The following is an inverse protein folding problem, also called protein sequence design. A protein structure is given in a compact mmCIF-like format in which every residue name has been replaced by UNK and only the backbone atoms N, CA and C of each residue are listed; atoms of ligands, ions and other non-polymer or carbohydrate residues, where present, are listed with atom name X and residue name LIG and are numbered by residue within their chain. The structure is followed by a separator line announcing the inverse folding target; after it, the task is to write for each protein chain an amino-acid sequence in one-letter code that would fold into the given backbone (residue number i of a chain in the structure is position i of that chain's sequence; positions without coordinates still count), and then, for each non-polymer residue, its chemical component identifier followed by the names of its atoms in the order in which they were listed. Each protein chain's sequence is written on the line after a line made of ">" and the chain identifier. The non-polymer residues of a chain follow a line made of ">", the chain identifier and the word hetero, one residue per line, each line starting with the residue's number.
data_IF_796725623942
#
_entry.id   IF_796725623942
#
_cell.length_a   1.000
_cell.length_b   1.000
_cell.length_c   1.000
_cell.angle_alpha   90.00
_cell.angle_beta   90.00
_cell.angle_gamma   90.00
#
_symmetry.space_group_name_H-M   'P 1'
#
loop_
_entity.id
_entity.type
_entity.pdbx_description
1 polymer ?
#
# COMPACT_ATOMS: atom_id res chain seq x y z
N UNK A 1 10.52 10.18 4.78
CA UNK A 1 9.32 8.88 5.34
C UNK A 1 10.40 7.99 5.03
N UNK A 2 11.19 7.87 5.47
CA UNK A 2 12.62 7.09 5.62
C UNK A 2 11.72 6.06 6.63
N UNK A 3 12.13 4.44 6.24
CA UNK A 3 11.58 3.42 7.04
C UNK A 3 9.70 3.30 7.87
N UNK A 4 9.62 4.25 7.42
CA UNK A 4 7.77 4.32 6.85
C UNK A 4 7.46 3.10 6.20
N UNK A 5 6.23 2.86 7.01
CA UNK A 5 5.40 1.61 5.80
C UNK A 5 3.83 2.37 5.28
N UNK A 6 4.09 2.14 3.80
CA UNK A 6 3.34 3.03 3.78
C UNK A 6 2.39 2.17 2.61
N UNK A 7 0.77 1.95 2.93
CA UNK A 7 0.34 0.92 1.59
C UNK A 7 -0.22 2.10 0.63
N UNK A 8 -0.43 1.61 -0.55
CA UNK A 8 -1.25 2.35 -1.26
C UNK A 8 -2.07 1.44 -2.45
N UNK A 9 -3.38 1.82 -2.35
CA UNK A 9 -4.37 0.94 -3.63
C UNK A 9 -4.35 1.73 -4.60
N UNK A 10 -4.60 1.29 -5.49
CA UNK A 10 -4.68 1.77 -6.61
C UNK A 10 -3.34 2.12 -7.51
N UNK A 11 -2.39 1.41 -7.15
CA UNK A 11 -0.79 1.40 -7.36
C UNK A 11 -0.39 1.24 -8.62
N UNK A 12 -1.23 0.36 -9.61
CA UNK A 12 -0.53 -0.11 -10.27
C UNK A 12 -1.09 1.34 -12.00
N UNK A 13 -1.52 2.39 -11.44
CA UNK A 13 -1.46 3.36 -12.48
C UNK A 13 -1.54 4.56 -11.89
N UNK A 14 -1.32 5.80 -12.72
CA UNK A 14 -2.03 6.90 -12.30
C UNK A 14 -1.31 7.69 -11.35
N UNK A 15 -2.24 8.28 -10.42
CA UNK A 15 -1.73 8.90 -9.03
C UNK A 15 -1.10 7.94 -8.16
N UNK A 16 -1.30 6.88 -8.04
CA UNK A 16 -0.92 5.58 -7.11
C UNK A 16 0.56 5.13 -7.09
N UNK A 17 0.78 5.11 -8.83
CA UNK A 17 1.88 4.59 -9.08
C UNK A 17 2.88 5.63 -9.06
N UNK A 18 2.26 7.05 -9.13
CA UNK A 18 3.36 8.39 -8.98
C UNK A 18 3.95 8.37 -7.79
N UNK A 19 2.83 8.37 -6.61
CA UNK A 19 3.30 8.54 -5.41
C UNK A 19 3.60 7.03 -5.13
N UNK A 20 3.40 6.15 -5.40
CA UNK A 20 4.93 4.56 -4.83
C UNK A 20 6.43 4.98 -5.54
N UNK A 21 6.33 5.52 -6.61
CA UNK A 21 7.85 5.95 -6.72
C UNK A 21 8.14 7.30 -6.03
N UNK A 22 6.91 7.89 -5.70
CA UNK A 22 7.85 9.07 -4.66
C UNK A 22 8.21 9.38 -3.06
N UNK A 23 7.24 8.33 -2.85
CA UNK A 23 7.58 7.88 -1.26
C UNK A 23 8.94 6.64 -1.53
N UNK A 24 9.13 5.77 -1.87
CA UNK A 24 10.13 4.96 -2.47
C UNK A 24 11.49 5.49 -2.37
N UNK A 25 11.27 6.70 -2.88
CA UNK A 25 12.24 7.84 -3.37
C UNK A 25 12.71 8.64 -1.70
N UNK A 26 11.80 8.83 -0.77
CA UNK A 26 11.68 8.96 0.21
C UNK A 26 12.30 8.53 1.35
N UNK A 27 12.56 7.18 1.08
CA UNK A 27 13.10 5.61 1.83
C UNK A 27 11.71 5.10 2.31
N UNK A 28 10.66 5.33 2.34
CA UNK A 28 9.33 4.58 2.48
C UNK A 28 9.57 3.31 1.99
N UNK A 29 8.98 2.44 3.11
CA UNK A 29 8.28 0.93 2.21
C UNK A 29 7.41 1.18 2.23
N UNK A 30 7.22 0.24 1.27
CA UNK A 30 6.08 0.97 0.28
C UNK A 30 5.36 -0.66 -0.52
N UNK A 31 4.30 -0.86 0.36
CA UNK A 31 2.86 -1.83 -0.13
C UNK A 31 2.25 -1.77 -1.21
N UNK A 32 2.45 -1.88 -2.40
CA UNK A 32 1.58 -1.75 -3.69
C UNK A 32 0.26 -2.38 -3.68
N UNK A 33 -1.17 -2.13 -3.95
CA UNK A 33 -1.74 -3.13 -3.93
C UNK A 33 -2.77 -2.43 -5.28
N UNK A 34 -2.91 -3.41 -5.99
CA UNK A 34 -4.02 -3.50 -6.90
C UNK A 34 -4.80 -5.12 -7.91
N UNK A 35 -5.61 -4.95 -8.45
CA UNK A 35 -5.77 -6.12 -9.23
C UNK A 35 -4.99 -6.31 -10.13
N UNK A 36 -4.33 -5.55 -10.94
CA UNK A 36 -3.46 -6.62 -12.10
C UNK A 36 -1.88 -6.02 -11.29
N UNK A 37 -1.65 -7.77 -10.88
CA UNK A 37 -0.35 -8.18 -10.07
C UNK A 37 0.61 -8.11 -11.29
N UNK A 38 0.57 -8.24 -12.06
CA UNK A 38 1.94 -7.91 -13.08
C UNK A 38 2.20 -6.81 -13.38
N UNK A 39 1.38 -5.79 -13.35
CA UNK A 39 1.79 -4.65 -13.33
C UNK A 39 2.42 -3.84 -12.03
N UNK A 40 1.87 -4.85 -10.78
CA UNK A 40 2.58 -3.95 -9.59
C UNK A 40 4.04 -4.60 -9.52
N UNK A 41 4.62 -6.09 -10.21
CA UNK A 41 5.42 -6.80 -10.06
C UNK A 41 6.45 -5.95 -10.93
N UNK A 42 5.96 -5.01 -12.13
CA UNK A 42 6.86 -4.52 -12.60
C UNK A 42 7.39 -3.06 -11.81
N UNK A 43 6.43 -2.84 -11.37
CA UNK A 43 6.74 -1.53 -10.35
C UNK A 43 7.82 -1.78 -8.87
N UNK A 44 7.59 -2.87 -8.48
CA UNK A 44 8.06 -3.79 -7.50
C UNK A 44 9.34 -3.64 -7.73
N UNK A 45 10.13 -4.32 -9.32
CA UNK A 45 10.77 -4.82 -9.20
C UNK A 45 12.02 -3.46 -9.95
N UNK A 46 11.35 -2.30 -10.50
CA UNK A 46 12.00 -1.43 -10.92
C UNK A 46 12.54 -0.43 -9.17
N UNK A 47 11.30 -0.45 -9.03
CA UNK A 47 11.78 0.08 -7.00
C UNK A 47 13.18 -0.79 -6.51
N UNK A 48 12.97 -2.03 -6.41
CA UNK A 48 13.93 -2.63 -5.46
C UNK A 48 15.18 -2.61 -6.33
N UNK A 49 15.24 -2.30 -7.72
CA UNK A 49 16.67 -2.12 -8.57
C UNK A 49 17.26 -0.79 -7.75
N UNK A 50 16.38 -0.06 -7.17
CA UNK A 50 16.32 1.53 -6.76
C UNK A 50 16.66 1.44 -5.40
N UNK A 51 16.75 0.08 -4.96
CA UNK A 51 17.07 0.18 -3.27
C UNK A 51 16.21 0.20 -2.21
N UNK A 52 14.35 -0.01 -2.64
CA UNK A 52 13.47 0.38 -2.27
C UNK A 52 13.04 -1.37 -1.33
N UNK A 53 12.73 -0.95 -0.16
CA UNK A 53 11.52 -2.21 0.02
C UNK A 53 10.45 -2.02 -0.44
N UNK A 54 9.58 -2.91 -1.40
CA UNK A 54 8.15 -2.87 -2.23
C UNK A 54 7.78 -4.62 -1.43
N UNK A 55 6.48 -4.77 -1.44
CA UNK A 55 5.52 -5.66 -1.10
C UNK A 55 4.21 -5.63 -1.94
N UNK A 56 4.15 -6.20 -3.37
CA UNK A 56 2.44 -6.34 -4.09
C UNK A 56 2.32 -7.40 -3.92
N UNK A 57 1.19 -6.89 -3.74
CA UNK A 57 -0.26 -7.85 -3.12
C UNK A 57 -1.56 -7.25 -4.12
N UNK A 58 -1.89 -8.39 -4.93
CA UNK A 58 -3.18 -8.56 -5.59
C UNK A 58 -4.54 -8.35 -4.56
N UNK A 59 -4.79 -7.16 -4.56
CA UNK A 59 -6.30 -6.93 -4.41
C UNK A 59 -7.23 -6.13 -4.84
N UNK A 60 -8.38 -6.75 -4.45
CA UNK A 60 -9.68 -6.44 -5.27
C UNK A 60 -9.99 -5.67 -3.71
N UNK A 61 -10.32 -4.33 -4.24
CA UNK A 61 -10.56 -3.19 -2.94
C UNK A 61 -12.10 -3.54 -2.60
N UNK A 62 -12.87 -3.89 -3.62
CA UNK A 62 -14.20 -3.96 -3.69
C UNK A 62 -14.74 -5.35 -2.95
N UNK A 63 -13.60 -6.09 -2.23
CA UNK A 63 -13.96 -7.06 -1.46
C UNK A 63 -13.15 -7.06 0.25
N UNK A 64 -14.37 -7.02 0.81
CA UNK A 64 -14.05 -6.51 2.26
C UNK A 64 -12.42 -7.88 2.84
N UNK A 65 -12.56 -9.34 2.44
CA UNK A 65 -11.63 -10.10 3.15
C UNK A 65 -10.28 -9.48 2.11
N UNK A 66 -10.06 -9.60 1.05
CA UNK A 66 -9.33 -8.84 0.13
C UNK A 66 -8.36 -7.73 1.17
N UNK A 67 -9.04 -7.28 1.55
CA UNK A 67 -8.50 -5.67 2.28
C UNK A 67 -8.03 -6.32 3.52
N UNK A 68 -8.83 -6.97 3.86
CA UNK A 68 -7.91 -7.44 5.40
C UNK A 68 -6.46 -8.27 5.25
N UNK A 69 -6.98 -9.20 4.04
CA UNK A 69 -5.52 -10.07 3.86
C UNK A 69 -4.47 -8.95 3.42
N UNK A 70 -4.87 -7.99 2.87
CA UNK A 70 -3.51 -6.93 2.38
C UNK A 70 -2.72 -6.03 3.42
N UNK A 71 -4.01 -5.40 4.60
CA UNK A 71 -3.27 -4.99 5.66
C UNK A 71 -2.47 -5.95 6.63
N UNK A 72 -3.17 -7.44 6.85
CA UNK A 72 -2.56 -8.55 7.29
C UNK A 72 -0.91 -8.47 6.72
N UNK A 73 -1.08 -8.91 5.64
CA UNK A 73 0.59 -9.48 4.91
C UNK A 73 1.31 -8.02 4.87
N UNK A 74 1.05 -7.03 5.03
CA UNK A 74 1.43 -5.75 4.90
C UNK A 74 2.33 -5.02 6.39
N UNK A 75 1.51 -6.06 7.57
CA UNK A 75 2.28 -5.69 8.65
C UNK A 75 2.87 -7.35 9.30
N UNK A 76 2.69 -8.52 8.34
CA UNK A 76 3.35 -9.52 8.39
C UNK A 76 4.72 -9.25 8.20
N UNK A 77 4.87 -8.53 6.87
CA UNK A 77 6.12 -8.45 6.10
C UNK A 77 6.96 -7.38 7.13
N UNK A 78 6.47 -6.22 7.41
CA UNK A 78 7.17 -5.25 7.62
C UNK A 78 6.98 -5.03 9.51
N UNK A 79 5.97 -5.10 10.42
CA UNK A 79 6.28 -5.45 11.42
C UNK A 79 5.00 -3.71 12.09
N UNK A 80 5.03 -3.43 11.03
CA UNK A 80 3.80 -1.89 11.34
C UNK A 80 3.44 -1.38 10.01
N UNK A 81 2.27 -0.28 10.54
CA UNK A 81 1.71 -0.05 9.22
C UNK A 81 1.54 1.70 9.48
N UNK A 82 2.08 2.62 8.88
CA UNK A 82 2.36 4.10 9.02
C UNK A 82 1.31 4.90 8.90
N UNK A 83 1.13 4.51 7.20
CA UNK A 83 -0.32 5.13 6.59
C UNK A 83 -0.61 4.36 5.46
N UNK A 84 -1.99 4.68 5.29
CA UNK A 84 -2.78 4.29 4.02
C UNK A 84 -3.16 5.17 2.82
N UNK A 85 -2.82 4.85 2.02
CA UNK A 85 -3.29 5.93 1.03
C UNK A 85 -4.67 5.23 0.03
N UNK A 86 -5.04 5.70 0.32
CA UNK A 86 -6.48 4.69 -0.49
C UNK A 86 -7.10 5.69 -1.98
N UNK A 87 -6.08 5.14 -3.16
CA UNK A 87 -6.35 5.45 -4.38
C UNK A 87 -7.34 5.06 -5.54
N UNK A 88 -7.90 4.14 -4.61
CA UNK A 88 -8.84 3.09 -5.55
C UNK A 88 -10.42 3.72 -5.52
N UNK A 89 -10.55 5.01 -5.27
CA UNK A 89 -11.85 5.52 -4.74
C UNK A 89 -13.10 5.04 -4.02
N UNK A 90 -12.41 3.67 -3.23
CA UNK A 90 -13.49 2.79 -2.21
C UNK A 90 -13.23 3.44 -0.95
N UNK A 91 -13.65 3.40 0.15
CA UNK A 91 -13.35 3.89 1.51
C UNK A 91 -13.29 3.02 2.41
N UNK A 92 -11.87 2.47 2.48
CA UNK A 92 -11.32 1.44 3.75
C UNK A 92 -11.60 1.62 5.15
N UNK A 93 -12.05 3.27 5.35
CA UNK A 93 -11.85 3.68 6.81
C UNK A 93 -12.85 3.24 7.73
N UNK A 94 -13.91 2.65 7.47
CA UNK A 94 -14.49 1.79 7.93
C UNK A 94 -13.92 0.54 8.47
N UNK A 95 -13.64 -0.36 7.16
CA UNK A 95 -12.70 -1.17 7.64
C UNK A 95 -11.57 -1.45 8.35
N UNK A 96 -10.72 -0.50 8.22
CA UNK A 96 -9.51 0.18 9.28
C UNK A 96 -9.87 0.56 10.87
N UNK A 97 -11.36 0.87 11.21
CA UNK A 97 -11.55 1.36 12.44
C UNK A 97 -11.99 0.23 13.30
N UNK A 98 -11.51 -1.23 12.67
CA UNK A 98 -12.34 -2.73 13.41
C UNK A 98 -10.51 -2.62 13.68
N UNK A 99 -9.21 -2.54 13.17
CA UNK A 99 -8.09 -2.95 13.79
C UNK A 99 -7.78 -1.97 14.90
N UNK A 100 -6.74 -3.06 15.90
CA UNK A 100 -6.36 -2.00 16.98
C UNK A 100 -5.48 -0.79 16.22
N UNK A 101 -5.75 0.54 17.46
CA UNK A 101 -5.29 1.53 16.72
C UNK A 101 -3.77 1.54 16.64
N UNK A 102 -3.02 0.84 17.29
CA UNK A 102 -1.08 0.64 16.49
C UNK A 102 -0.90 -0.12 15.67
N UNK A 103 -1.86 -0.82 14.70
CA UNK A 103 -1.79 -0.84 13.50
C UNK A 103 -1.40 -0.34 12.13
N UNK A 104 -2.34 0.73 12.37
CA UNK A 104 -2.35 1.75 11.38
C UNK A 104 -2.29 3.16 12.30
N UNK A 105 -1.52 4.14 11.76
CA UNK A 105 -1.50 5.24 12.54
C UNK A 105 -2.05 6.40 11.28
N UNK A 106 -2.27 6.42 10.40
CA UNK A 106 -2.72 7.11 9.84
C UNK A 106 -3.77 6.73 7.86
N UNK A 107 -4.92 7.14 7.61
CA UNK A 107 -5.59 6.72 6.87
C UNK A 107 -5.78 8.22 5.28
N UNK A 108 -5.13 8.33 4.52
CA UNK A 108 -5.07 9.07 3.54
C UNK A 108 -5.89 8.77 2.39
N UNK A 109 -7.46 9.90 1.85
CA UNK A 109 -7.36 9.26 0.60
C UNK A 109 -7.03 10.30 -0.43
N UNK A 110 -6.64 9.91 -1.69
CA UNK A 110 -6.46 10.23 -2.80
C UNK A 110 -7.76 10.34 -3.34
N UNK A 111 -8.32 11.29 -4.05
CA UNK A 111 -8.82 10.77 -5.50
C UNK A 111 -8.34 11.36 -6.58
#
# INVERSE_FOLDING_TARGET
>A
MRDKVVIITGASSGIGKALAYELAHQGAKVVLAARNIEELLHIEQDLRQQGAEVLSVRTDVTKELACKELIEQAYARFGRIDALINNAGISMRALLEDLEPAVLRKVMDVN
#
